data_IF_526888302764
#
_entry.id   IF_526888302764
#
_cell.length_a   1.000
_cell.length_b   1.000
_cell.length_c   1.000
_cell.angle_alpha   90.00
_cell.angle_beta   90.00
_cell.angle_gamma   90.00
#
_symmetry.space_group_name_H-M   'P 1'
#
loop_
_entity.id
_entity.type
_entity.pdbx_description
1 polymer ?
#
# COMPACT_ATOMS: atom_id res chain seq x y z
N UNK A 1 14.71 30.77 -4.34
CA UNK A 1 13.45 29.48 -3.51
C UNK A 1 12.91 28.57 -3.77
N UNK A 2 13.67 27.27 -3.08
CA UNK A 2 12.86 26.43 -3.90
C UNK A 2 11.03 26.16 -3.93
N UNK A 3 10.76 25.98 -4.76
CA UNK A 3 9.13 25.59 -4.67
C UNK A 3 8.93 24.60 -4.09
N UNK A 4 8.16 24.35 -3.82
CA UNK A 4 7.50 23.31 -2.62
C UNK A 4 6.74 22.45 -3.86
N UNK A 5 6.39 21.36 -3.27
CA UNK A 5 5.76 19.97 -4.43
C UNK A 5 4.37 20.50 -4.78
N UNK A 6 3.66 20.97 -3.84
CA UNK A 6 2.10 21.45 -4.01
C UNK A 6 1.99 22.83 -4.23
N UNK A 7 2.77 23.40 -4.66
CA UNK A 7 2.85 24.97 -5.05
C UNK A 7 2.95 25.30 -7.05
N UNK A 8 3.29 23.99 -7.76
CA UNK A 8 3.46 24.05 -9.16
C UNK A 8 2.14 24.33 -9.68
N UNK A 9 2.23 25.04 -10.87
CA UNK A 9 1.81 25.45 -12.24
C UNK A 9 1.05 24.02 -12.47
N UNK A 10 0.03 24.48 -13.75
CA UNK A 10 -0.90 23.35 -14.47
C UNK A 10 0.15 22.65 -15.38
N UNK A 11 1.08 23.72 -16.39
CA UNK A 11 2.17 23.09 -17.19
C UNK A 11 3.14 22.09 -16.06
N UNK A 12 3.86 22.81 -15.32
CA UNK A 12 4.76 21.98 -14.17
C UNK A 12 4.40 20.87 -14.16
N UNK A 13 2.75 20.74 -13.41
CA UNK A 13 2.29 19.32 -13.42
C UNK A 13 1.66 18.53 -14.22
N UNK A 14 1.97 18.59 -15.21
CA UNK A 14 1.61 17.66 -16.47
C UNK A 14 2.93 16.36 -16.49
N UNK A 15 3.97 17.17 -16.25
CA UNK A 15 5.02 16.36 -15.83
C UNK A 15 5.28 14.88 -14.85
N UNK A 16 4.36 15.26 -13.67
CA UNK A 16 3.79 14.15 -12.71
C UNK A 16 2.89 13.40 -12.54
N UNK A 17 1.90 14.48 -13.83
CA UNK A 17 0.73 13.40 -13.64
C UNK A 17 0.46 12.39 -15.64
N UNK A 18 1.52 11.70 -15.39
CA UNK A 18 1.48 11.45 -16.82
C UNK A 18 0.19 9.77 -16.68
N UNK A 19 0.10 9.08 -15.15
CA UNK A 19 -1.38 7.71 -15.30
C UNK A 19 -2.45 8.78 -14.63
N UNK A 20 -2.86 9.84 -14.95
CA UNK A 20 -4.27 10.51 -14.40
C UNK A 20 -5.48 9.94 -14.77
N UNK A 21 -5.41 8.99 -15.88
CA UNK A 21 -6.54 8.05 -15.94
C UNK A 21 -7.09 6.78 -14.82
N UNK A 22 -5.70 6.41 -14.52
CA UNK A 22 -5.56 5.69 -13.63
C UNK A 22 -5.58 6.07 -12.02
N UNK A 23 -5.28 7.45 -11.84
CA UNK A 23 -5.30 8.29 -10.56
C UNK A 23 -7.02 8.18 -10.46
N UNK A 24 -7.62 8.79 -11.52
CA UNK A 24 -8.92 9.18 -11.23
C UNK A 24 -10.11 7.63 -11.39
N UNK A 25 -9.77 6.38 -11.47
CA UNK A 25 -10.11 5.26 -11.67
C UNK A 25 -9.70 3.89 -10.71
N UNK A 26 -8.51 4.51 -10.33
CA UNK A 26 -7.49 3.44 -9.43
C UNK A 26 -7.47 2.16 -10.35
N UNK A 27 -7.56 1.99 -11.50
CA UNK A 27 -7.44 1.47 -12.50
C UNK A 27 -8.82 0.34 -12.93
N UNK A 28 -9.79 0.80 -12.40
CA UNK A 28 -11.22 0.35 -12.51
C UNK A 28 -11.78 0.46 -14.38
N UNK A 29 -12.43 -0.42 -14.43
CA UNK A 29 -13.47 -0.21 -15.45
C UNK A 29 -14.50 0.58 -15.29
N UNK A 30 -15.08 1.41 -15.97
CA UNK A 30 -16.48 2.42 -15.95
C UNK A 30 -17.35 1.54 -15.17
N UNK A 31 -17.22 0.44 -15.49
CA UNK A 31 -18.82 -0.03 -14.76
C UNK A 31 -18.18 -0.75 -13.68
N UNK A 32 -17.05 -0.93 -13.13
CA UNK A 32 -17.12 -1.49 -11.79
C UNK A 32 -16.36 -0.34 -10.79
N UNK A 33 -16.36 1.14 -11.78
CA UNK A 33 -16.27 2.37 -10.73
C UNK A 33 -17.53 2.22 -9.76
N UNK A 34 -17.35 2.85 -8.59
CA UNK A 34 -18.25 3.35 -7.54
C UNK A 34 -18.96 4.82 -8.12
N UNK A 35 -18.36 5.65 -8.96
CA UNK A 35 -19.49 6.93 -9.15
C UNK A 35 -20.32 6.01 -10.14
N UNK A 36 -19.80 5.13 -11.05
CA UNK A 36 -21.07 3.97 -12.07
C UNK A 36 -21.98 3.17 -11.85
N UNK A 37 -21.29 2.45 -10.46
CA UNK A 37 -21.86 1.39 -9.92
C UNK A 37 -23.43 1.49 -9.05
N UNK A 38 -23.93 0.32 -9.60
CA UNK A 38 -25.86 0.30 -9.18
C UNK A 38 -25.63 -0.18 -7.91
N UNK A 39 -26.45 0.40 -6.49
CA UNK A 39 -26.20 0.15 -5.48
C UNK A 39 -26.49 -1.18 -5.27
N UNK A 40 -27.07 -2.03 -5.89
CA UNK A 40 -26.84 -3.16 -5.55
C UNK A 40 -25.98 -4.03 -5.69
N UNK A 41 -25.04 -3.51 -6.52
CA UNK A 41 -23.45 -4.46 -6.46
C UNK A 41 -22.35 -2.86 -5.68
N UNK A 42 -23.00 -1.92 -5.68
CA UNK A 42 -22.10 -1.59 -3.95
C UNK A 42 -22.11 -2.24 -2.79
N UNK A 43 -23.40 -2.11 -2.09
CA UNK A 43 -23.94 -2.97 -1.28
C UNK A 43 -23.46 -4.31 -1.44
N UNK A 44 -23.50 -5.42 -2.45
CA UNK A 44 -22.94 -7.00 -2.63
C UNK A 44 -21.66 -6.51 -2.34
N UNK A 45 -20.69 -5.72 -2.79
CA UNK A 45 -19.22 -5.50 -2.81
C UNK A 45 -18.65 -5.34 -1.27
N UNK A 46 -19.03 -4.56 -1.04
CA UNK A 46 -19.63 -3.91 0.83
C UNK A 46 -19.46 -5.10 1.56
N UNK A 47 -20.91 -5.51 1.23
CA UNK A 47 -21.03 -6.57 2.21
C UNK A 47 -20.40 -8.26 2.49
N UNK A 48 -19.81 -8.46 1.09
CA UNK A 48 -19.67 -9.87 0.54
C UNK A 48 -18.03 -9.62 0.83
N UNK A 49 -17.69 -8.78 -0.35
CA UNK A 49 -15.64 -8.48 -0.67
C UNK A 49 -15.20 -7.76 0.77
N UNK A 50 -16.12 -6.66 1.21
CA UNK A 50 -15.73 -5.90 2.08
C UNK A 50 -15.84 -6.79 3.91
N UNK A 51 -16.70 -6.86 4.03
CA UNK A 51 -17.03 -6.97 5.28
C UNK A 51 -16.53 -8.45 5.90
N UNK A 52 -17.17 -9.54 5.06
CA UNK A 52 -16.94 -10.82 4.96
C UNK A 52 -15.61 -11.50 4.53
N UNK A 53 -15.03 -11.16 3.50
CA UNK A 53 -13.86 -11.87 3.10
C UNK A 53 -12.88 -10.83 3.59
N UNK A 54 -12.41 -9.59 3.45
CA UNK A 54 -11.78 -8.91 4.41
C UNK A 54 -11.97 -9.06 6.19
N UNK A 55 -13.09 -8.80 6.55
CA UNK A 55 -13.16 -8.58 7.68
C UNK A 55 -12.90 -9.91 8.73
N UNK A 56 -13.42 -11.19 7.68
CA UNK A 56 -13.03 -12.17 8.66
C UNK A 56 -11.40 -12.83 7.95
N UNK A 57 -10.66 -12.66 7.69
CA UNK A 57 -9.57 -12.97 7.20
C UNK A 57 -8.40 -12.27 7.79
N UNK A 58 -9.03 -10.78 7.65
CA UNK A 58 -8.00 -9.67 8.33
C UNK A 58 -7.49 -9.68 9.73
N UNK A 59 -9.32 -9.95 10.32
CA UNK A 59 -9.64 -10.08 11.81
C UNK A 59 -8.75 -11.23 12.29
N UNK A 60 -8.29 -12.46 11.40
CA UNK A 60 -8.15 -13.56 12.04
C UNK A 60 -6.23 -13.62 12.19
N UNK A 61 -5.67 -12.90 10.93
CA UNK A 61 -4.36 -12.50 10.58
C UNK A 61 -3.94 -11.41 12.03
N UNK A 62 -4.30 -10.61 12.07
CA UNK A 62 -4.10 -9.36 12.71
C UNK A 62 -4.16 -9.34 14.33
N UNK A 63 -5.50 -10.14 14.79
CA UNK A 63 -5.57 -10.22 16.49
C UNK A 63 -5.85 -11.37 16.93
N UNK A 64 -6.54 -12.71 16.47
CA UNK A 64 -7.00 -13.88 16.74
C UNK A 64 -5.40 -14.35 16.55
N UNK A 65 -4.75 -14.69 15.49
CA UNK A 65 -3.46 -15.43 15.55
C UNK A 65 -2.75 -15.01 16.25
N UNK A 66 -1.84 -14.15 16.78
CA UNK A 66 -1.25 -13.27 17.36
C UNK A 66 -1.52 -13.49 18.50
N UNK A 67 -2.91 -13.56 19.14
CA UNK A 67 -3.04 -14.08 20.83
C UNK A 67 -3.46 -15.82 20.83
N UNK A 68 -3.62 -16.19 19.67
CA UNK A 68 -3.99 -18.02 19.81
C UNK A 68 -2.65 -18.59 19.39
N UNK A 69 -1.65 -18.24 18.80
CA UNK A 69 -0.28 -19.04 18.75
C UNK A 69 0.40 -18.97 20.17
N UNK A 70 0.89 -20.61 20.57
CA UNK A 70 1.21 -20.58 21.55
C UNK A 70 0.35 -20.97 22.78
N UNK A 71 -0.86 -20.73 22.59
CA UNK A 71 -1.61 -21.42 23.52
C UNK A 71 -2.52 -22.71 23.36
N UNK A 72 -2.33 -23.56 22.00
CA UNK A 72 -2.21 -24.93 21.92
C UNK A 72 -1.21 -25.33 22.05
N UNK A 73 -1.04 -26.59 22.64
CA UNK A 73 0.23 -27.39 23.01
C UNK A 73 1.04 -28.12 21.43
N UNK A 74 2.10 -27.78 21.45
CA UNK A 74 2.85 -28.21 20.39
C UNK A 74 3.05 -27.39 19.18
N UNK A 75 3.77 -26.34 19.23
CA UNK A 75 4.48 -26.00 17.43
C UNK A 75 4.84 -26.67 17.33
N UNK A 76 4.51 -27.58 16.76
CA UNK A 76 5.63 -28.72 15.94
C UNK A 76 6.85 -28.04 15.11
N UNK A 77 6.02 -27.52 14.14
CA UNK A 77 6.77 -26.83 12.74
C UNK A 77 7.93 -25.82 13.26
N UNK A 78 7.90 -24.48 14.48
CA UNK A 78 8.79 -23.39 14.02
C UNK A 78 9.43 -23.34 15.70
N UNK A 79 10.24 -23.30 16.07
CA UNK A 79 10.28 -23.16 17.35
C UNK A 79 9.58 -22.16 18.40
N UNK A 80 9.16 -23.06 19.54
CA UNK A 80 8.67 -21.89 20.90
C UNK A 80 9.05 -20.49 20.71
N UNK A 81 10.23 -20.36 20.99
CA UNK A 81 11.15 -18.73 20.63
C UNK A 81 10.52 -17.90 19.45
N UNK A 82 10.25 -18.57 18.38
CA UNK A 82 9.76 -17.95 17.23
C UNK A 82 8.26 -17.75 17.30
N UNK A 83 7.60 -18.35 17.90
CA UNK A 83 6.43 -18.59 18.40
C UNK A 83 6.04 -17.01 19.55
N UNK A 84 6.76 -17.53 20.99
CA UNK A 84 7.16 -16.25 21.54
C UNK A 84 6.99 -14.62 20.53
N UNK A 85 7.69 -14.65 19.53
CA UNK A 85 8.07 -13.73 18.88
C UNK A 85 7.47 -13.00 18.20
N UNK A 86 6.69 -13.94 17.37
CA UNK A 86 5.45 -13.58 16.92
C UNK A 86 4.30 -13.03 17.73
N UNK A 87 4.16 -13.76 19.24
CA UNK A 87 3.52 -12.88 20.02
C UNK A 87 3.59 -11.84 20.18
N UNK A 88 5.01 -11.43 20.48
CA UNK A 88 5.37 -10.38 21.52
C UNK A 88 5.14 -9.42 20.49
N UNK A 89 5.64 -8.90 19.30
CA UNK A 89 5.71 -8.38 17.71
C UNK A 89 4.03 -8.33 17.43
N UNK A 90 3.30 -9.18 17.21
CA UNK A 90 1.43 -8.99 17.11
C UNK A 90 0.85 -8.40 18.35
N UNK A 91 1.60 -8.51 19.40
CA UNK A 91 0.60 -8.01 20.81
C UNK A 91 0.84 -6.64 20.62
N UNK A 92 2.12 -6.62 20.05
CA UNK A 92 2.70 -4.90 20.06
C UNK A 92 2.50 -3.90 19.36
N UNK A 93 2.03 -4.71 18.06
CA UNK A 93 1.38 -3.86 16.94
C UNK A 93 -0.43 -3.95 17.16
N UNK A 94 -0.95 -4.64 18.07
CA UNK A 94 -2.38 -4.62 18.47
C UNK A 94 -2.56 -3.39 17.89
N UNK A 95 -2.78 -2.15 19.09
CA UNK A 95 -2.86 -0.76 18.97
C UNK A 95 -3.08 -0.37 17.24
N UNK A 96 -1.68 -0.29 16.32
CA UNK A 96 -2.12 0.20 15.49
C UNK A 96 -2.52 -0.70 14.35
N UNK A 97 -2.63 -2.12 14.30
CA UNK A 97 -3.57 -2.87 13.43
C UNK A 97 -4.95 -2.32 13.80
N UNK A 98 -5.47 -2.24 15.24
CA UNK A 98 -6.80 -2.19 15.34
C UNK A 98 -7.20 -0.54 14.56
N UNK A 99 -6.28 0.32 14.58
CA UNK A 99 -6.47 1.78 13.92
C UNK A 99 -6.33 1.55 12.64
N UNK A 100 -6.15 0.70 11.72
CA UNK A 100 -5.37 0.44 9.89
C UNK A 100 -7.09 -0.22 10.09
N UNK A 101 -7.24 -0.84 11.24
CA UNK A 101 -7.81 -2.06 10.19
C UNK A 101 -9.52 -1.68 10.73
N UNK A 102 -9.77 -0.30 11.46
CA UNK A 102 -11.07 -0.03 11.63
C UNK A 102 -11.19 1.47 10.58
N UNK A 103 -10.02 2.34 10.34
CA UNK A 103 -9.81 2.91 8.72
C UNK A 103 -9.91 1.98 7.70
N UNK A 104 -9.92 1.21 7.68
CA UNK A 104 -10.06 0.65 6.28
C UNK A 104 -11.80 0.21 6.02
N UNK A 105 -12.04 -0.09 6.98
CA UNK A 105 -13.72 -0.60 7.04
C UNK A 105 -14.31 0.91 7.14
N UNK A 106 -14.26 2.09 7.62
CA UNK A 106 -14.35 3.30 7.80
C UNK A 106 -14.31 3.86 6.17
N UNK A 107 -13.24 3.40 5.32
CA UNK A 107 -13.24 3.82 4.49
C UNK A 107 -13.75 2.92 3.39
N UNK A 108 -13.70 1.79 3.70
CA UNK A 108 -14.70 0.42 2.74
C UNK A 108 -16.17 1.50 2.56
N UNK A 109 -16.87 1.38 3.96
CA UNK A 109 -17.63 2.43 3.79
C UNK A 109 -18.14 3.44 3.17
N UNK A 110 -16.92 4.60 3.71
CA UNK A 110 -17.00 6.04 2.22
C UNK A 110 -16.93 5.39 1.07
N UNK A 111 -15.83 4.55 0.57
CA UNK A 111 -16.06 4.27 -0.53
C UNK A 111 -16.87 3.64 -1.91
N UNK A 112 -17.65 3.14 -0.75
CA UNK A 112 -19.24 2.59 -1.89
C UNK A 112 -20.32 3.08 -1.76
N UNK A 113 -20.09 4.52 -0.82
CA UNK A 113 -21.26 5.55 -1.23
C UNK A 113 -21.46 6.55 -2.24
N UNK A 114 -22.61 6.66 -3.18
CA UNK A 114 -22.46 7.45 -4.37
C UNK A 114 -21.61 8.63 -4.97
N UNK A 115 -20.44 9.01 -5.27
CA UNK A 115 -19.88 10.17 -5.68
C UNK A 115 -20.62 10.62 -6.57
N UNK A 116 -19.94 11.86 -6.37
CA UNK A 116 -20.87 13.10 -7.79
C UNK A 116 -20.01 13.15 -8.48
N UNK A 117 -18.86 12.62 -9.10
CA UNK A 117 -17.86 12.69 -10.19
C UNK A 117 -16.40 12.14 -9.92
N UNK A 118 -15.31 11.49 -10.58
CA UNK A 118 -14.20 10.99 -10.25
C UNK A 118 -13.09 11.66 -9.75
N UNK A 119 -13.48 13.25 -9.77
CA UNK A 119 -12.28 13.99 -8.98
C UNK A 119 -12.74 13.22 -7.28
N UNK A 120 -13.95 13.56 -6.94
CA UNK A 120 -14.17 13.47 -5.33
C UNK A 120 -13.26 11.92 -4.75
N UNK A 121 -13.99 11.23 -5.95
CA UNK A 121 -13.88 9.46 -5.32
C UNK A 121 -12.24 9.61 -5.79
N UNK A 122 -11.33 10.06 -6.22
CA UNK A 122 -10.15 9.67 -6.31
C UNK A 122 -9.07 10.23 -4.98
N UNK A 123 -9.75 11.14 -4.55
CA UNK A 123 -9.20 11.06 -2.99
C UNK A 123 -9.71 10.12 -2.20
N UNK A 124 -10.48 9.56 -2.03
CA UNK A 124 -11.18 8.08 -1.82
C UNK A 124 -10.01 7.05 -1.87
N UNK A 125 -9.37 6.99 -2.89
CA UNK A 125 -8.64 5.93 -3.02
C UNK A 125 -7.22 5.75 -2.29
N UNK A 126 -6.34 6.74 -1.92
CA UNK A 126 -5.86 6.80 -1.18
C UNK A 126 -6.00 6.21 0.22
N UNK A 127 -7.35 6.88 0.95
CA UNK A 127 -7.78 6.40 1.95
C UNK A 127 -8.21 5.22 2.75
N UNK A 128 -9.05 4.60 0.98
CA UNK A 128 -9.06 3.08 1.66
C UNK A 128 -7.42 1.96 1.18
N UNK A 129 -6.69 2.40 0.14
CA UNK A 129 -5.91 1.57 -0.31
C UNK A 129 -4.24 1.57 0.84
N UNK A 130 -4.46 2.73 1.36
CA UNK A 130 -3.02 2.93 2.42
C UNK A 130 -3.29 2.22 3.85
N UNK A 131 -4.83 2.41 4.71
CA UNK A 131 -4.82 1.33 5.39
C UNK A 131 -4.84 -0.38 5.18
N UNK A 132 -5.74 -0.11 3.82
CA UNK A 132 -5.60 -1.93 3.71
C UNK A 132 -3.93 -2.39 3.25
N UNK A 133 -3.57 -1.83 3.06
CA UNK A 133 -2.15 -1.82 2.32
C UNK A 133 -1.50 -2.39 3.49
N UNK A 134 -1.71 -1.23 4.72
CA UNK A 134 -0.60 -1.44 5.69
C UNK A 134 -0.99 -2.32 6.68
N UNK A 135 -2.65 -2.92 6.57
CA UNK A 135 -2.49 -4.19 7.36
C UNK A 135 -2.44 -5.33 6.58
N UNK A 136 -2.25 -5.24 5.64
CA UNK A 136 -1.54 -6.73 4.86
C UNK A 136 -0.18 -6.77 5.04
N UNK A 137 0.85 -5.48 5.34
CA UNK A 137 2.12 -5.46 5.49
C UNK A 137 2.17 -5.75 7.09
N UNK A 138 1.36 -5.20 8.02
CA UNK A 138 1.86 -6.09 9.46
C UNK A 138 1.29 -6.83 9.38
N UNK A 139 0.61 -8.33 8.88
CA UNK A 139 0.49 -9.24 8.56
C UNK A 139 1.32 -10.23 7.75
N UNK A 140 2.54 -9.53 6.87
CA UNK A 140 3.30 -10.32 6.19
C UNK A 140 4.43 -10.50 7.27
N UNK A 141 4.61 -9.10 7.79
CA UNK A 141 5.85 -8.80 8.66
C UNK A 141 6.33 -9.20 10.08
N UNK A 142 4.68 -10.33 10.13
CA UNK A 142 5.24 -10.89 12.04
C UNK A 142 5.58 -12.27 11.22
N UNK A 143 5.20 -12.94 10.20
CA UNK A 143 5.13 -14.29 9.78
C UNK A 143 6.76 -14.35 9.01
N UNK A 144 7.13 -13.43 8.47
CA UNK A 144 8.11 -13.05 7.78
C UNK A 144 9.51 -12.90 8.91
N UNK A 145 9.40 -11.93 9.72
CA UNK A 145 10.01 -12.03 11.17
C UNK A 145 10.34 -13.36 12.01
N UNK A 146 9.07 -14.36 11.69
CA UNK A 146 9.15 -15.59 12.44
C UNK A 146 10.35 -16.29 11.87
N UNK A 147 9.90 -16.79 10.55
CA UNK A 147 10.83 -17.25 9.16
C UNK A 147 12.65 -16.92 10.02
N UNK A 148 12.64 -15.45 9.76
CA UNK A 148 13.84 -14.97 9.51
C UNK A 148 14.29 -15.32 11.11
N UNK A 149 13.64 -14.77 12.22
CA UNK A 149 14.20 -15.14 13.16
C UNK A 149 14.58 -16.95 13.97
N UNK A 150 13.88 -17.53 13.49
CA UNK A 150 14.05 -19.16 13.52
C UNK A 150 15.10 -19.43 12.56
N UNK A 151 15.52 -18.91 11.49
CA UNK A 151 16.27 -19.48 10.84
C UNK A 151 17.65 -18.93 10.76
N UNK A 152 17.98 -17.36 10.92
CA UNK A 152 19.16 -17.02 11.30
C UNK A 152 19.19 -16.09 12.81
N UNK A 153 18.30 -16.39 13.71
CA UNK A 153 18.45 -16.16 15.11
C UNK A 153 18.15 -14.50 14.74
N UNK A 154 18.96 -14.02 16.22
CA UNK A 154 18.26 -13.04 16.53
C UNK A 154 18.81 -11.72 15.65
N UNK A 155 20.32 -11.94 15.67
CA UNK A 155 21.37 -10.89 15.13
C UNK A 155 20.50 -11.28 13.63
N UNK A 156 20.33 -12.22 12.76
CA UNK A 156 20.16 -12.52 11.11
C UNK A 156 18.68 -11.36 11.14
N UNK A 157 17.65 -11.79 12.17
CA UNK A 157 16.34 -10.89 12.06
C UNK A 157 16.75 -9.34 12.23
N UNK A 158 17.47 -8.92 13.33
CA UNK A 158 17.65 -7.24 13.56
C UNK A 158 18.45 -6.83 12.54
N UNK A 159 19.68 -8.04 11.36
CA UNK A 159 20.22 -7.31 10.65
C UNK A 159 19.23 -7.18 9.23
N UNK A 160 18.65 -8.07 8.84
CA UNK A 160 17.44 -7.68 7.53
C UNK A 160 16.45 -6.49 7.95
N UNK A 161 15.79 -6.46 9.49
CA UNK A 161 14.75 -5.46 10.27
C UNK A 161 15.61 -3.84 9.74
N UNK A 162 17.15 -4.00 10.20
CA UNK A 162 17.50 -2.51 10.03
C UNK A 162 18.04 -2.09 8.86
N UNK A 163 18.24 -3.12 8.01
CA UNK A 163 18.65 -2.77 6.37
C UNK A 163 17.17 -2.54 5.59
N UNK A 164 16.24 -3.07 5.71
CA UNK A 164 15.09 -2.96 5.12
C UNK A 164 14.16 -1.77 5.26
N UNK A 165 14.14 -1.40 6.99
CA UNK A 165 13.43 0.09 7.26
C UNK A 165 14.35 1.30 7.04
N UNK A 166 16.07 0.89 6.62
CA UNK A 166 16.60 2.05 5.77
C UNK A 166 16.35 2.40 4.57
N UNK A 167 15.90 1.07 3.88
CA UNK A 167 15.97 0.88 2.16
C UNK A 167 14.24 1.92 2.21
N UNK A 168 13.28 1.12 3.24
CA UNK A 168 11.94 1.83 2.63
C UNK A 168 12.15 3.73 3.16
N UNK A 169 12.82 4.06 3.89
CA UNK A 169 13.11 5.20 4.17
C UNK A 169 13.83 6.15 2.68
N UNK A 170 14.63 5.30 2.10
CA UNK A 170 15.61 5.93 1.33
C UNK A 170 14.44 5.66 0.13
N UNK A 171 13.72 4.45 -0.51
CA UNK A 171 12.82 4.55 -1.20
C UNK A 171 11.87 5.89 -1.62
N UNK A 172 11.08 6.40 0.00
CA UNK A 172 10.06 7.16 0.11
C UNK A 172 10.86 8.45 -0.25
N UNK A 173 12.08 8.62 0.16
CA UNK A 173 12.41 9.70 0.06
C UNK A 173 13.24 10.38 -1.24
N UNK A 174 13.25 9.01 -2.39
CA UNK A 174 13.91 8.84 -3.44
C UNK A 174 12.47 9.41 -4.35
N UNK A 175 11.02 8.48 -4.06
CA UNK A 175 9.56 9.12 -4.55
C UNK A 175 9.57 10.95 -4.75
N UNK A 176 9.87 11.22 -3.20
CA UNK A 176 10.32 13.05 -3.04
C UNK A 176 10.59 13.50 -4.09
N UNK A 177 11.82 12.79 -4.04
CA UNK A 177 13.19 14.06 -4.92
C UNK A 177 12.49 13.46 -6.43
N UNK A 178 11.84 12.37 -7.13
CA UNK A 178 11.54 12.16 -8.18
C UNK A 178 10.34 12.91 -8.25
N UNK A 179 9.43 13.04 -7.46
CA UNK A 179 8.07 14.08 -7.63
C UNK A 179 8.65 15.35 -8.06
N UNK A 180 9.61 15.94 -7.22
CA UNK A 180 10.34 17.37 -7.68
C UNK A 180 11.02 17.57 -9.06
N UNK A 181 12.03 16.57 -9.15
CA UNK A 181 12.07 16.01 -10.53
C UNK A 181 11.59 16.50 -11.69
N UNK A 182 10.44 15.91 -11.56
CA UNK A 182 9.02 15.98 -12.30
C UNK A 182 8.87 17.26 -12.93
N UNK A 183 8.11 17.88 -11.50
CA UNK A 183 7.36 19.39 -11.22
C UNK A 183 8.34 20.25 -12.06
N UNK A 184 9.56 20.41 -11.61
CA UNK A 184 10.81 21.20 -11.46
C UNK A 184 11.71 21.25 -12.19
N UNK A 185 12.19 20.00 -13.12
CA UNK A 185 13.66 19.49 -13.74
C UNK A 185 14.94 19.24 -12.55
N UNK A 186 14.81 19.33 -11.48
CA UNK A 186 15.56 18.89 -10.87
C UNK A 186 16.66 18.15 -10.62
N UNK A 187 17.73 18.02 -10.74
CA UNK A 187 18.91 16.97 -11.02
C UNK A 187 18.36 15.69 -10.26
N UNK A 188 18.94 13.93 -10.57
CA UNK A 188 18.47 13.12 -10.19
C UNK A 188 19.04 12.82 -8.91
N UNK A 189 18.27 12.41 -7.69
CA UNK A 189 19.56 12.22 -6.52
C UNK A 189 20.30 11.16 -6.33
N UNK A 190 19.62 9.78 -7.00
CA UNK A 190 20.21 8.53 -6.95
C UNK A 190 19.48 8.03 -7.70
N UNK A 191 20.43 8.13 -8.97
CA UNK A 191 20.23 6.62 -10.46
C UNK A 191 20.36 5.26 -9.78
N UNK A 192 20.93 5.05 -8.85
CA UNK A 192 21.76 3.65 -8.78
C UNK A 192 20.77 3.14 -7.44
N UNK A 193 19.65 3.41 -7.01
CA UNK A 193 19.47 2.88 -5.85
C UNK A 193 18.56 1.97 -5.91
N UNK A 194 18.12 1.22 -7.25
CA UNK A 194 17.47 0.04 -6.82
C UNK A 194 19.26 -1.62 -7.23
N UNK A 195 20.00 -0.72 -7.76
CA UNK A 195 21.22 -1.56 -8.04
C UNK A 195 21.91 -1.57 -6.48
N UNK A 196 21.92 -0.59 -5.74
CA UNK A 196 22.76 -1.10 -4.38
C UNK A 196 21.64 -1.85 -3.99
N UNK A 197 20.19 -1.43 -3.37
CA UNK A 197 19.76 -2.55 -3.15
C UNK A 197 19.71 -4.04 -3.47
N UNK A 198 19.56 -4.50 -4.43
CA UNK A 198 19.65 -5.62 -5.50
C UNK A 198 21.12 -5.99 -5.10
N UNK A 199 21.98 -5.63 -4.88
CA UNK A 199 23.41 -5.99 -4.60
C UNK A 199 23.74 -6.20 -2.93
N UNK A 200 22.62 -5.46 -2.44
CA UNK A 200 23.03 -5.32 -0.86
C UNK A 200 22.12 -6.95 -0.44
N UNK A 201 21.09 -6.85 -1.10
CA UNK A 201 20.20 -8.11 -0.84
C UNK A 201 21.16 -9.34 -1.16
N UNK A 202 21.45 -9.47 -2.26
CA UNK A 202 22.60 -10.45 -2.89
C UNK A 202 23.69 -11.18 -1.15
N UNK A 203 24.20 -9.73 -0.99
CA UNK A 203 25.54 -9.63 -0.36
C UNK A 203 24.94 -10.23 1.29
N UNK A 204 23.78 -9.34 1.95
CA UNK A 204 23.34 -9.81 3.05
C UNK A 204 22.92 -11.30 2.69
N UNK A 205 22.48 -11.95 1.62
CA UNK A 205 22.11 -13.54 1.44
C UNK A 205 23.13 -13.94 1.34
N UNK A 206 23.82 -14.00 1.17
CA UNK A 206 25.32 -14.69 0.83
C UNK A 206 26.05 -14.64 2.46
N UNK A 207 25.73 -13.55 2.92
CA UNK A 207 26.49 -13.84 4.25
C UNK A 207 25.81 -14.56 5.26
N UNK A 208 24.17 -14.36 5.31
CA UNK A 208 23.68 -15.06 6.43
C UNK A 208 23.49 -16.27 5.95
N UNK A 209 23.48 -17.36 4.47
CA UNK A 209 23.76 -18.16 4.46
C UNK A 209 25.32 -18.84 4.49
N UNK A 210 26.31 -18.27 4.63
CA UNK A 210 27.80 -18.82 4.83
C UNK A 210 27.95 -18.46 6.13
N UNK A 211 27.77 -17.93 6.97
CA UNK A 211 27.65 -18.09 8.77
C UNK A 211 26.33 -18.49 8.95
N UNK A 212 25.42 -18.97 8.65
CA UNK A 212 24.04 -19.77 9.76
C UNK A 212 24.50 -20.76 10.19
N UNK A 213 25.57 -21.74 10.29
CA UNK A 213 26.35 -22.76 11.13
C UNK A 213 27.15 -22.01 12.09
N UNK A 214 27.11 -20.41 12.50
CA UNK A 214 28.52 -19.99 13.88
C UNK A 214 27.58 -18.70 13.96
N UNK A 215 27.77 -17.40 13.85
CA UNK A 215 27.30 -16.34 13.63
C UNK A 215 25.84 -16.07 13.82
N UNK A 216 25.24 -17.14 12.78
CA UNK A 216 23.74 -16.62 12.91
C UNK A 216 23.04 -17.57 12.59
N UNK A 217 23.53 -18.62 13.91
CA UNK A 217 22.80 -19.83 14.25
C UNK A 217 21.26 -19.72 14.85
N UNK A 218 20.33 -20.25 13.43
CA UNK A 218 19.12 -20.35 13.72
C UNK A 218 18.45 -20.88 14.75
N UNK A 219 17.38 -21.33 15.07
CA UNK A 219 17.01 -22.13 16.60
C UNK A 219 16.85 -23.30 16.07
N UNK A 220 16.49 -24.35 17.50
CA UNK A 220 16.14 -25.57 16.90
C UNK A 220 15.02 -25.63 16.80
N UNK A 221 14.58 -26.52 15.33
CA UNK A 221 13.46 -26.55 14.95
C UNK A 221 12.65 -27.52 13.69
N UNK A 222 11.95 -28.32 13.36
CA UNK A 222 11.62 -29.14 12.24
C UNK A 222 12.31 -28.52 11.24
N UNK A 223 11.41 -26.92 11.21
CA UNK A 223 11.52 -26.26 10.11
C UNK A 223 12.86 -26.13 9.48
N UNK A 224 13.87 -25.83 10.81
CA UNK A 224 14.78 -25.60 10.31
C UNK A 224 16.12 -27.12 9.53
N UNK A 225 15.33 -28.29 10.01
CA UNK A 225 16.11 -29.10 9.63
C UNK A 225 15.72 -29.88 8.04
N UNK A 226 14.39 -28.56 7.40
CA UNK A 226 14.02 -28.50 6.02
C UNK A 226 15.19 -27.33 5.22
N UNK A 227 15.31 -28.16 4.42
CA UNK A 227 15.98 -26.98 2.76
C UNK A 227 15.46 -25.77 2.70
N UNK A 228 14.29 -25.73 2.44
CA UNK A 228 13.54 -24.28 2.30
C UNK A 228 13.51 -23.61 2.90
N UNK A 229 13.74 -23.85 4.43
CA UNK A 229 13.55 -22.65 5.52
C UNK A 229 14.61 -21.72 5.31
N UNK A 230 15.98 -21.92 4.31
CA UNK A 230 16.56 -20.86 4.50
C UNK A 230 16.43 -19.98 3.30
N UNK A 231 15.73 -20.22 2.05
CA UNK A 231 14.80 -19.19 1.76
C UNK A 231 13.39 -18.55 1.99
N UNK A 232 13.04 -19.04 3.01
CA UNK A 232 11.67 -18.61 4.00
C UNK A 232 12.40 -17.38 4.51
N UNK A 233 13.89 -17.39 5.63
CA UNK A 233 14.32 -17.03 6.22
C UNK A 233 15.22 -15.16 5.67
N UNK A 234 15.24 -15.35 4.16
CA UNK A 234 15.68 -14.27 3.40
C UNK A 234 14.56 -13.97 2.86
N UNK A 235 13.39 -13.63 2.67
CA UNK A 235 12.49 -13.75 2.46
C UNK A 235 12.38 -11.53 3.00
N UNK A 236 12.67 -11.36 4.21
CA UNK A 236 12.16 -10.54 5.15
C UNK A 236 12.57 -8.91 4.38
N UNK A 237 13.96 -9.16 4.16
CA UNK A 237 14.51 -8.02 3.37
C UNK A 237 13.63 -7.41 2.01
N UNK A 238 13.76 -8.72 0.96
CA UNK A 238 13.19 -8.39 -0.08
C UNK A 238 11.54 -7.73 -0.15
N UNK A 239 10.75 -8.29 0.94
CA UNK A 239 9.23 -8.16 1.09
C UNK A 239 9.68 -6.77 1.88
N UNK A 240 10.48 -5.92 2.29
CA UNK A 240 10.27 -4.65 3.50
C UNK A 240 10.65 -3.97 2.01
N UNK A 241 11.60 -4.16 1.02
CA UNK A 241 11.95 -3.43 0.00
C UNK A 241 10.54 -3.20 -0.88
N UNK A 242 9.94 -4.26 -1.31
CA UNK A 242 8.56 -4.47 -2.28
C UNK A 242 7.49 -3.58 -1.65
N UNK A 243 7.36 -3.42 0.01
CA UNK A 243 6.31 -2.58 0.72
C UNK A 243 7.10 -1.51 0.59
N UNK A 244 8.12 -0.84 0.80
CA UNK A 244 9.01 0.74 0.51
C UNK A 244 8.19 1.29 -0.72
N UNK A 245 8.19 0.07 -1.85
CA UNK A 245 7.74 0.66 -3.05
C UNK A 245 6.46 1.12 -3.44
N UNK A 246 5.74 -0.43 -2.70
CA UNK A 246 4.15 -0.04 -2.86
C UNK A 246 3.57 1.47 -2.34
N UNK A 247 4.18 1.32 -0.58
CA UNK A 247 3.80 2.53 -0.46
C UNK A 247 4.36 4.52 -0.89
N UNK A 248 5.71 3.91 -2.00
CA UNK A 248 5.52 5.16 -2.64
C UNK A 248 4.81 5.06 -3.70
N UNK A 249 4.33 3.93 -4.55
CA UNK A 249 3.49 4.38 -5.81
C UNK A 249 1.61 4.35 -5.23
N UNK A 250 1.50 4.53 -4.00
CA UNK A 250 0.08 5.25 -3.18
C UNK A 250 0.43 6.46 -3.08
N UNK A 251 1.56 7.23 -2.34
CA UNK A 251 1.98 8.17 -2.17
C UNK A 251 2.38 9.02 -3.94
N UNK A 252 2.86 8.86 -4.86
CA UNK A 252 2.98 8.90 -6.12
C UNK A 252 1.50 9.10 -7.07
N UNK A 253 0.36 8.06 -6.97
CA UNK A 253 -0.68 8.21 -7.38
C UNK A 253 -1.61 8.91 -6.38
N UNK A 254 -2.06 8.98 -5.63
CA UNK A 254 -3.25 9.00 -4.68
C UNK A 254 -2.91 10.17 -3.54
N UNK A 255 -2.10 10.99 -3.41
CA UNK A 255 -1.00 12.14 -2.68
C UNK A 255 -1.10 12.96 -3.78
N UNK A 256 0.29 12.69 -4.53
CA UNK A 256 0.64 13.46 -5.38
C UNK A 256 -0.44 14.22 -6.89
N UNK A 257 -0.27 12.98 -7.45
CA UNK A 257 -1.31 13.15 -8.76
C UNK A 257 -2.56 13.83 -8.91
N UNK A 258 -3.27 12.84 -7.75
CA UNK A 258 -4.41 13.38 -7.16
C UNK A 258 -4.82 14.77 -6.81
N UNK A 259 -3.68 15.17 -5.95
CA UNK A 259 -3.85 16.75 -5.64
C UNK A 259 -3.80 17.72 -6.71
N UNK A 260 -2.97 17.61 -7.76
CA UNK A 260 -3.14 18.53 -8.80
C UNK A 260 -3.92 18.20 -9.96
N UNK A 261 -4.41 17.22 -10.04
CA UNK A 261 -6.17 16.55 -10.68
C UNK A 261 -7.14 17.57 -9.94
N UNK A 262 -7.01 17.26 -8.47
CA UNK A 262 -8.03 18.15 -7.55
C UNK A 262 -7.94 19.80 -7.87
N UNK A 263 -6.64 19.65 -8.07
CA UNK A 263 -6.24 21.80 -8.01
C UNK A 263 -6.78 22.28 -9.52
N UNK A 264 -6.58 21.58 -10.41
CA UNK A 264 -7.09 21.80 -11.58
C UNK A 264 -8.18 20.76 -12.32
N UNK A 265 -9.11 20.70 -12.36
CA UNK A 265 -9.82 19.94 -12.43
C UNK A 265 -10.42 19.25 -13.55
N UNK A 266 -10.53 20.95 -14.44
CA UNK A 266 -11.37 21.32 -15.76
C UNK A 266 -10.06 20.85 -16.61
N UNK A 267 -9.10 21.71 -16.30
CA UNK A 267 -7.57 21.55 -17.00
C UNK A 267 -7.81 20.00 -17.59
N UNK A 268 -7.49 19.45 -16.34
CA UNK A 268 -7.00 18.08 -16.26
C UNK A 268 -7.95 17.12 -17.07
N UNK A 269 -9.42 17.18 -17.15
CA UNK A 269 -10.67 16.77 -17.98
C UNK A 269 -10.13 16.90 -19.31
N UNK A 270 -10.11 18.26 -19.62
CA UNK A 270 -9.34 18.26 -20.92
C UNK A 270 -8.50 17.33 -21.05
N UNK A 271 -7.17 17.98 -20.78
CA UNK A 271 -6.12 17.14 -20.72
C UNK A 271 -5.85 15.70 -20.91
N UNK A 272 -6.48 15.10 -19.84
CA UNK A 272 -7.11 13.41 -19.94
C UNK A 272 -8.13 13.29 -21.38
N UNK A 273 -8.25 14.09 -22.02
CA UNK A 273 -9.42 14.05 -23.49
C UNK A 273 -10.59 12.86 -21.89
N UNK A 274 -11.37 12.94 -20.43
CA UNK A 274 -12.35 12.95 -20.10
C UNK A 274 -13.76 12.75 -20.35
N UNK A 275 -14.39 12.42 -21.23
CA UNK A 275 -16.11 12.92 -21.13
C UNK A 275 -16.71 12.95 -20.30
N UNK A 276 -17.61 14.06 -20.17
CA UNK A 276 -18.68 14.06 -19.28
C UNK A 276 -19.27 12.98 -18.74
N UNK A 277 -19.73 11.75 -19.33
CA UNK A 277 -20.32 11.23 -19.32
C UNK A 277 -19.25 10.45 -18.54
N UNK A 278 -17.93 10.21 -18.81
CA UNK A 278 -16.52 9.84 -17.62
C UNK A 278 -16.65 10.21 -16.24
N UNK A 279 -16.92 11.62 -16.40
CA UNK A 279 -16.34 12.23 -15.31
C UNK A 279 -17.79 12.51 -14.29
N UNK A 280 -18.64 12.22 -14.56
CA UNK A 280 -20.18 12.63 -13.66
C UNK A 280 -20.85 11.90 -13.59
N UNK A 281 -21.42 11.01 -12.27
CA UNK A 281 -22.75 10.50 -11.78
C UNK A 281 -23.97 10.74 -12.73
N UNK A 282 -24.26 8.97 -13.45
CA UNK A 282 -25.31 9.17 -14.08
C UNK A 282 -26.16 10.75 -13.31
N UNK A 283 -26.39 10.87 -12.03
CA UNK A 283 -27.38 11.14 -11.44
C UNK A 283 -26.93 13.01 -11.69
N UNK A 284 -25.57 13.01 -11.44
CA UNK A 284 -24.77 14.87 -11.49
C UNK A 284 -25.40 14.91 -13.10
N UNK A 285 -24.96 14.41 -14.07
CA UNK A 285 -25.20 14.48 -15.74
C UNK A 285 -26.94 15.18 -15.92
N UNK A 286 -27.64 14.31 -15.13
CA UNK A 286 -29.04 14.49 -15.21
C UNK A 286 -29.39 15.65 -14.87
N UNK A 287 -28.71 16.25 -13.22
CA UNK A 287 -28.80 17.63 -12.80
C UNK A 287 -28.44 18.61 -13.80
N UNK A 288 -26.94 18.41 -14.39
CA UNK A 288 -26.43 19.62 -15.14
C UNK A 288 -27.59 19.55 -16.30
N UNK A 289 -27.64 18.18 -17.13
CA UNK A 289 -28.36 18.78 -18.18
C UNK A 289 -30.28 19.81 -18.30
N UNK A 290 -30.76 18.92 -16.86
CA UNK A 290 -31.72 20.18 -16.73
C UNK A 290 -31.81 21.80 -16.48
N UNK A 291 -30.74 21.72 -16.06
CA UNK A 291 -29.99 23.00 -15.54
C UNK A 291 -29.42 24.02 -16.74
N UNK A 292 -29.34 23.26 -17.70
CA UNK A 292 -29.01 23.45 -19.27
C UNK A 292 -30.14 24.13 -19.57
N UNK A 293 -31.07 22.97 -19.95
CA UNK A 293 -32.12 22.98 -20.24
C UNK A 293 -33.26 24.31 -19.95
N UNK A 294 -33.19 24.89 -18.39
CA UNK A 294 -33.82 25.57 -17.75
C UNK A 294 -33.11 27.20 -18.30
N UNK A 295 -32.37 27.11 -18.14
CA UNK A 295 -31.40 28.29 -18.65
C UNK A 295 -31.24 28.73 -20.19
N UNK A 296 -31.52 27.83 -20.86
CA UNK A 296 -31.96 27.59 -22.41
C UNK A 296 -33.69 28.29 -22.32
N UNK A 297 -34.49 28.30 -21.89
CA UNK A 297 -35.34 28.62 -22.16
C UNK A 297 -36.25 29.86 -21.63
N UNK A 298 -35.04 30.50 -20.53
CA UNK A 298 -34.92 31.45 -20.01
C UNK A 298 -34.17 33.01 -20.51
N UNK A 299 -33.53 32.49 -21.85
CA UNK A 299 -32.68 33.16 -22.66
C UNK A 299 -33.53 33.52 -23.86
#
# INVERSE_FOLDING_TARGET
MKKSIFKASFEESQGLVTQGKFVLTAGMTRNNNPVHMGIFNRLFTLVIVGYFFFGIMAYGLLFAMPEQIGRVGEVRLISVNAVELIHQIGTFLIPSSAFFYALTFIFITLFCLPKKNLKIQSYFYFSFYFPFLTCAVIALFYFLSAFTFDRFGFSGFLLQLVLGLGFIIAILYQGYRDARRRLYNEPRWLGGLVKLMGYTVLAVSAVLLVLSGTVFKGLASDLNEMWYSYPLGLLLLPALIIVGYAWRLLIDLFIYQAYYIWKYPEEYKAYLKISDKEWYSKRELRRREKAAKKNSRSS
#
